data_IF_226313752436
#
_entry.id   IF_226313752436
#
_cell.length_a   1.000
_cell.length_b   1.000
_cell.length_c   1.000
_cell.angle_alpha   90.00
_cell.angle_beta   90.00
_cell.angle_gamma   90.00
#
_symmetry.space_group_name_H-M   'P 1'
#
loop_
_entity.id
_entity.type
_entity.pdbx_description
1 polymer ?
#
# COMPACT_ATOMS: atom_id res chain seq x y z
N UNK A 1 -27.37 -84.70 3.50
CA UNK A 1 -26.54 -84.15 4.70
C UNK A 1 -25.40 -83.42 4.44
N UNK A 2 -25.29 -82.36 4.55
CA UNK A 2 -24.68 -80.93 5.08
C UNK A 2 -23.51 -81.03 3.94
N UNK A 3 -22.82 -79.74 2.94
CA UNK A 3 -23.20 -78.18 3.19
C UNK A 3 -21.86 -77.58 3.07
N UNK A 4 -22.34 -76.96 1.85
CA UNK A 4 -21.39 -76.33 1.39
C UNK A 4 -21.38 -74.92 1.60
N UNK A 5 -20.52 -73.55 1.99
CA UNK A 5 -20.90 -72.66 1.80
C UNK A 5 -19.64 -71.56 0.93
N UNK A 6 -19.61 -70.86 0.17
CA UNK A 6 -20.09 -69.31 -0.52
C UNK A 6 -18.52 -68.75 -0.03
N UNK A 7 -17.76 -68.77 -1.30
CA UNK A 7 -16.83 -67.79 -1.50
C UNK A 7 -17.39 -66.23 -1.26
N UNK A 8 -17.18 -65.52 -0.93
CA UNK A 8 -17.37 -63.63 -1.06
C UNK A 8 -15.89 -62.82 -0.27
N UNK A 9 -15.87 -61.63 -0.60
CA UNK A 9 -14.46 -61.70 -0.98
C UNK A 9 -13.69 -60.57 0.35
N UNK A 10 -11.93 -60.55 -0.31
CA UNK A 10 -11.42 -60.11 0.79
C UNK A 10 -11.38 -58.74 0.04
N UNK A 11 -11.77 -57.79 1.17
CA UNK A 11 -11.28 -56.37 1.36
C UNK A 11 -10.17 -56.07 1.47
N UNK A 12 -9.31 -55.74 0.01
CA UNK A 12 -7.69 -54.57 -0.14
C UNK A 12 -7.84 -53.39 0.93
N UNK A 13 -7.45 -53.83 2.01
CA UNK A 13 -6.75 -52.13 2.55
C UNK A 13 -5.18 -51.49 2.46
N UNK A 14 -5.61 -50.28 1.60
CA UNK A 14 -4.72 -49.55 0.96
C UNK A 14 -3.44 -49.09 1.89
N UNK A 15 -2.14 -49.57 0.86
CA UNK A 15 -1.01 -48.70 1.87
C UNK A 15 -0.55 -47.15 1.58
N UNK A 16 -0.42 -46.82 2.55
CA UNK A 16 1.08 -45.26 2.41
C UNK A 16 0.45 -44.30 1.42
N UNK A 17 -0.46 -43.07 1.69
CA UNK A 17 -0.36 -41.85 1.38
C UNK A 17 0.37 -40.84 2.32
N UNK A 18 1.93 -41.29 2.97
CA UNK A 18 2.26 -39.82 3.62
C UNK A 18 3.02 -39.16 2.97
N UNK A 19 1.96 -38.11 2.33
CA UNK A 19 2.85 -37.14 1.76
C UNK A 19 3.34 -35.73 2.35
N UNK A 20 4.57 -35.54 2.70
CA UNK A 20 5.36 -34.74 3.01
C UNK A 20 4.54 -33.30 3.63
N UNK A 21 4.19 -33.15 4.89
CA UNK A 21 3.71 -32.04 6.07
C UNK A 21 4.96 -31.14 6.34
N UNK A 22 6.31 -31.23 5.88
CA UNK A 22 7.38 -30.67 5.49
C UNK A 22 7.67 -29.26 4.32
N UNK A 23 6.82 -29.37 3.37
CA UNK A 23 7.02 -28.22 2.59
C UNK A 23 5.78 -27.15 3.17
N UNK A 24 4.96 -27.35 4.03
CA UNK A 24 4.12 -26.04 4.44
C UNK A 24 4.49 -25.13 5.02
N UNK A 25 5.44 -25.37 6.10
CA UNK A 25 6.58 -24.67 6.99
C UNK A 25 7.59 -23.78 6.39
N UNK A 26 7.86 -23.93 5.18
CA UNK A 26 9.27 -23.16 4.82
C UNK A 26 8.33 -21.58 4.15
N UNK A 27 7.10 -21.71 3.28
CA UNK A 27 6.01 -20.68 3.44
C UNK A 27 5.83 -19.80 4.38
N UNK A 28 5.24 -20.21 5.76
CA UNK A 28 4.93 -19.45 6.59
C UNK A 28 6.02 -18.77 7.49
N UNK A 29 7.20 -19.57 7.28
CA UNK A 29 8.47 -18.49 7.84
C UNK A 29 8.91 -17.54 6.93
N UNK A 30 9.09 -17.47 5.51
CA UNK A 30 9.27 -16.15 4.50
C UNK A 30 8.10 -15.09 4.95
N UNK A 31 6.98 -15.63 5.27
CA UNK A 31 5.98 -14.34 5.82
C UNK A 31 6.31 -13.32 7.27
N UNK A 32 6.59 -14.28 8.11
CA UNK A 32 6.80 -14.06 9.21
C UNK A 32 8.37 -13.20 9.23
N UNK A 33 9.31 -12.81 8.62
CA UNK A 33 10.16 -11.86 8.78
C UNK A 33 9.31 -10.20 8.60
N UNK A 34 8.13 -10.30 7.85
CA UNK A 34 7.34 -8.82 7.45
C UNK A 34 6.94 -7.84 9.33
N UNK A 35 7.01 -8.69 10.25
CA UNK A 35 7.50 -8.06 11.25
C UNK A 35 8.70 -7.46 12.10
N UNK A 36 9.90 -6.95 10.99
CA UNK A 36 10.51 -6.50 11.64
C UNK A 36 11.37 -5.41 11.01
N UNK A 37 10.60 -5.20 9.84
CA UNK A 37 11.07 -3.85 9.15
C UNK A 37 10.18 -2.93 9.17
N UNK A 38 10.27 -1.23 9.50
CA UNK A 38 9.71 -0.61 9.20
C UNK A 38 9.08 -0.67 8.02
N UNK A 39 8.03 0.67 8.04
CA UNK A 39 7.01 0.71 6.44
C UNK A 39 8.39 1.40 5.27
N UNK A 40 9.17 2.05 6.31
CA UNK A 40 10.16 2.40 5.48
C UNK A 40 10.90 1.38 4.21
N UNK A 41 11.52 0.35 5.04
CA UNK A 41 12.23 -0.75 4.16
C UNK A 41 11.47 -1.56 3.37
N UNK A 42 10.20 -1.59 3.84
CA UNK A 42 9.53 -2.01 3.43
C UNK A 42 9.07 -1.93 1.72
N UNK A 43 8.65 -0.92 1.96
CA UNK A 43 8.31 -0.57 0.48
C UNK A 43 9.66 -0.06 -0.26
N UNK A 44 10.87 0.25 0.51
CA UNK A 44 11.64 0.18 -0.49
C UNK A 44 12.27 -1.21 -1.20
N UNK A 45 11.92 -2.51 -0.21
CA UNK A 45 12.92 -3.19 -0.82
C UNK A 45 11.72 -3.89 -1.96
N UNK A 46 10.23 -3.54 -1.80
CA UNK A 46 9.38 -4.27 -2.49
C UNK A 46 9.81 -3.26 -3.90
N UNK A 47 10.01 -2.03 -3.86
CA UNK A 47 10.18 -1.39 -5.47
C UNK A 47 11.51 -1.70 -5.56
N UNK A 48 12.94 -1.60 -4.94
CA UNK A 48 13.83 -3.01 -5.43
C UNK A 48 13.49 -3.93 -5.93
N UNK A 49 12.79 -4.78 -5.20
CA UNK A 49 12.63 -6.10 -5.78
C UNK A 49 11.55 -6.24 -6.92
N UNK A 50 10.80 -5.18 -7.37
CA UNK A 50 10.47 -5.46 -8.33
C UNK A 50 11.35 -5.06 -9.44
N UNK A 51 12.13 -3.84 -9.25
CA UNK A 51 13.16 -3.55 -10.58
C UNK A 51 14.03 -4.53 -10.58
N UNK A 52 14.69 -5.21 -10.00
CA UNK A 52 15.74 -6.08 -10.13
C UNK A 52 14.78 -7.21 -11.07
N UNK A 53 13.61 -7.76 -10.73
CA UNK A 53 12.70 -8.72 -11.63
C UNK A 53 12.74 -7.90 -13.17
N UNK A 54 12.11 -6.34 -12.72
CA UNK A 54 11.89 -6.30 -14.71
C UNK A 54 13.18 -6.26 -15.62
N UNK A 55 14.34 -5.71 -14.37
CA UNK A 55 15.82 -5.61 -14.89
C UNK A 55 15.78 -7.28 -15.59
N UNK A 56 15.91 -8.09 -14.48
CA UNK A 56 16.39 -9.67 -15.19
C UNK A 56 15.31 -10.07 -16.50
N UNK A 57 13.91 -9.80 -16.22
CA UNK A 57 13.42 -10.04 -17.90
C UNK A 57 13.45 -9.43 -19.16
N UNK A 58 13.52 -8.23 -18.59
CA UNK A 58 14.45 -7.13 -19.89
C UNK A 58 15.50 -7.91 -20.20
N UNK A 59 16.83 -7.61 -19.26
CA UNK A 59 17.79 -8.58 -20.57
C UNK A 59 17.80 -9.60 -20.29
N UNK A 60 17.22 -10.76 -19.87
CA UNK A 60 16.63 -11.97 -20.78
C UNK A 60 16.35 -12.00 -22.31
N UNK A 61 15.19 -11.20 -21.85
CA UNK A 61 14.40 -10.88 -23.16
C UNK A 61 15.48 -10.47 -24.55
N UNK A 62 16.20 -9.32 -24.01
CA UNK A 62 17.53 -8.36 -24.98
C UNK A 62 17.97 -9.83 -25.12
N UNK A 63 18.86 -10.47 -24.44
CA UNK A 63 20.06 -11.40 -24.73
C UNK A 63 19.40 -12.52 -26.01
N UNK A 64 18.18 -13.01 -26.09
CA UNK A 64 17.29 -14.23 -26.28
C UNK A 64 17.33 -13.63 -27.68
N UNK A 65 17.03 -12.13 -27.87
CA UNK A 65 16.72 -11.78 -29.38
C UNK A 65 18.04 -11.07 -29.63
N UNK A 66 18.73 -10.66 -29.03
CA UNK A 66 20.53 -10.64 -30.17
C UNK A 66 20.87 -12.13 -30.22
N UNK A 67 21.11 -12.93 -29.40
CA UNK A 67 21.32 -14.33 -29.88
C UNK A 67 20.73 -14.59 -31.26
N UNK A 68 19.47 -14.61 -31.52
CA UNK A 68 18.52 -15.33 -32.32
C UNK A 68 19.15 -14.21 -33.62
N UNK A 69 19.59 -12.89 -33.41
CA UNK A 69 19.70 -12.20 -34.71
C UNK A 69 21.18 -12.43 -34.75
N UNK A 70 22.21 -12.47 -33.70
CA UNK A 70 23.29 -12.43 -34.45
C UNK A 70 23.23 -14.00 -34.95
N UNK A 71 22.65 -15.21 -34.71
CA UNK A 71 22.50 -16.97 -35.52
C UNK A 71 22.28 -16.39 -36.54
N UNK A 72 21.16 -15.65 -36.68
CA UNK A 72 20.58 -15.41 -38.51
C UNK A 72 21.41 -14.90 -38.91
N UNK A 73 22.19 -13.61 -38.69
CA UNK A 73 23.02 -13.53 -39.48
C UNK A 73 24.04 -14.07 -39.81
N UNK A 74 24.79 -14.82 -38.82
CA UNK A 74 25.56 -16.08 -39.47
C UNK A 74 25.44 -17.11 -39.95
N UNK A 75 23.87 -17.47 -40.26
CA UNK A 75 23.23 -18.34 -41.10
C UNK A 75 23.42 -17.66 -42.53
N UNK A 76 22.74 -16.67 -42.58
CA UNK A 76 22.88 -15.65 -43.95
C UNK A 76 24.18 -15.43 -44.79
N UNK A 77 24.98 -15.19 -43.81
CA UNK A 77 26.80 -15.10 -44.05
C UNK A 77 27.08 -16.54 -44.72
N UNK A 78 26.90 -17.40 -43.51
CA UNK A 78 26.85 -18.36 -44.37
C UNK A 78 26.73 -19.13 -45.53
N UNK A 79 25.31 -19.04 -45.95
CA UNK A 79 24.48 -19.45 -47.26
C UNK A 79 24.92 -18.28 -48.39
N UNK A 80 25.23 -17.38 -48.21
CA UNK A 80 26.31 -16.31 -49.39
C UNK A 80 27.94 -17.26 -49.88
N UNK A 81 28.40 -17.38 -48.77
CA UNK A 81 29.40 -17.72 -48.67
C UNK A 81 29.59 -19.36 -49.34
N UNK A 82 29.19 -20.01 -48.70
CA UNK A 82 28.73 -21.54 -49.37
C UNK A 82 28.46 -21.36 -50.69
N UNK A 83 27.67 -20.56 -51.27
CA UNK A 83 26.84 -20.25 -52.72
C UNK A 83 28.26 -19.86 -53.07
N UNK A 84 29.37 -18.96 -53.05
CA UNK A 84 30.24 -18.39 -53.62
C UNK A 84 31.18 -19.64 -54.06
N UNK A 85 31.71 -20.22 -52.62
CA UNK A 85 32.21 -21.23 -52.56
C UNK A 85 31.96 -22.72 -53.40
N UNK A 86 30.72 -22.85 -53.96
CA UNK A 86 30.50 -23.96 -54.62
C UNK A 86 30.55 -23.79 -55.83
N UNK A 87 30.58 -22.46 -56.67
CA UNK A 87 30.34 -22.17 -57.62
C UNK A 87 32.09 -21.53 -58.14
N UNK A 88 32.54 -21.14 -57.53
CA UNK A 88 34.24 -20.63 -57.66
C UNK A 88 35.05 -21.79 -58.73
N UNK A 89 34.89 -22.80 -57.85
CA UNK A 89 36.08 -24.22 -57.80
C UNK A 89 36.31 -25.06 -58.78
N UNK A 90 36.41 -24.94 -59.81
CA UNK A 90 36.83 -26.42 -60.34
C UNK A 90 37.93 -26.40 -59.88
N UNK A 91 37.89 -28.35 -59.39
CA UNK A 91 39.03 -29.10 -59.09
C UNK A 91 39.98 -29.23 -59.45
N UNK A 92 39.96 -29.30 -60.71
CA UNK A 92 41.15 -29.29 -61.78
C UNK A 92 42.25 -28.29 -61.64
N UNK A 93 41.51 -26.95 -61.53
CA UNK A 93 42.09 -25.86 -61.66
C UNK A 93 43.09 -25.31 -60.70
N UNK A 94 43.10 -25.91 -59.74
CA UNK A 94 43.52 -25.53 -58.49
C UNK A 94 45.08 -25.52 -58.34
N UNK A 95 45.84 -25.46 -59.57
CA UNK A 95 47.29 -24.66 -59.45
C UNK A 95 47.52 -23.14 -59.93
N UNK A 96 46.40 -22.71 -60.09
CA UNK A 96 46.96 -21.22 -60.50
C UNK A 96 46.19 -20.07 -59.33
N UNK A 97 46.03 -18.84 -59.36
CA UNK A 97 46.03 -17.37 -58.96
C UNK A 97 44.11 -17.45 -58.78
N UNK A 98 43.67 -18.43 -59.17
CA UNK A 98 41.73 -18.20 -59.01
C UNK A 98 41.84 -18.65 -57.04
N UNK A 99 42.08 -19.69 -56.67
CA UNK A 99 41.94 -20.10 -55.11
C UNK A 99 42.33 -18.91 -54.12
N UNK A 100 43.57 -17.82 -54.43
CA UNK A 100 43.58 -16.93 -53.79
C UNK A 100 42.36 -15.99 -53.76
N UNK A 101 41.77 -15.63 -55.35
CA UNK A 101 40.49 -15.10 -55.02
C UNK A 101 39.40 -15.44 -54.28
N UNK A 102 39.29 -16.72 -54.26
CA UNK A 102 38.14 -17.15 -53.57
C UNK A 102 38.23 -16.91 -52.33
N UNK A 103 39.51 -17.50 -51.78
CA UNK A 103 40.05 -16.80 -50.04
C UNK A 103 39.81 -15.74 -49.95
N UNK A 104 40.31 -14.62 -50.77
CA UNK A 104 39.93 -13.27 -50.35
C UNK A 104 38.59 -12.75 -50.37
N UNK A 105 37.98 -13.25 -51.55
CA UNK A 105 36.01 -12.80 -51.40
C UNK A 105 35.63 -13.83 -50.52
N UNK A 106 36.04 -14.76 -49.83
CA UNK A 106 35.13 -15.32 -48.49
C UNK A 106 35.37 -14.96 -47.17
N UNK A 107 37.35 -14.46 -47.04
CA UNK A 107 37.64 -13.63 -46.34
C UNK A 107 37.23 -12.16 -46.40
N UNK A 108 36.93 -11.52 -46.80
CA UNK A 108 36.24 -10.31 -47.17
C UNK A 108 35.05 -10.39 -46.84
N UNK A 109 33.94 -11.35 -47.15
CA UNK A 109 32.45 -11.34 -46.82
C UNK A 109 32.09 -12.05 -45.71
N UNK A 110 33.67 -12.70 -44.34
CA UNK A 110 33.68 -13.56 -43.17
C UNK A 110 34.25 -12.89 -42.29
N UNK A 111 33.76 -11.94 -41.72
CA UNK A 111 34.71 -11.65 -40.61
C UNK A 111 34.35 -12.59 -39.10
N UNK A 112 35.75 -13.20 -38.74
CA UNK A 112 35.28 -13.97 -37.64
C UNK A 112 36.29 -15.12 -38.05
N UNK A 113 36.02 -16.53 -37.12
CA UNK A 113 36.66 -17.87 -36.88
C UNK A 113 35.54 -18.65 -38.14
N UNK A 114 36.22 -19.12 -39.29
CA UNK A 114 35.76 -19.67 -40.04
C UNK A 114 36.56 -21.22 -40.62
N UNK A 115 35.46 -22.16 -41.14
CA UNK A 115 36.37 -23.34 -41.44
C UNK A 115 35.94 -23.54 -42.93
N UNK A 116 36.43 -23.85 -43.75
CA UNK A 116 35.76 -24.01 -45.04
C UNK A 116 36.84 -25.10 -45.59
N UNK A 117 36.20 -25.87 -46.20
CA UNK A 117 36.19 -27.98 -46.43
C UNK A 117 35.68 -28.16 -47.68
N UNK A 118 36.65 -28.58 -48.82
CA UNK A 118 35.82 -29.92 -49.19
C UNK A 118 35.74 -31.22 -49.04
N UNK A 119 34.65 -31.57 -49.37
CA UNK A 119 33.97 -33.21 -49.37
C UNK A 119 34.53 -34.02 -50.47
N UNK A 120 34.38 -35.43 -50.22
CA UNK A 120 34.62 -35.69 -51.57
C UNK A 120 33.81 -36.51 -51.28
N UNK A 121 32.99 -37.46 -52.48
CA UNK A 121 31.60 -38.12 -52.51
C UNK A 121 31.67 -39.16 -51.54
N UNK A 122 32.27 -39.93 -50.88
CA UNK A 122 33.06 -40.48 -49.09
C UNK A 122 32.22 -39.58 -47.95
N UNK A 123 32.27 -38.31 -48.22
CA UNK A 123 31.51 -37.60 -47.68
C UNK A 123 33.04 -37.24 -46.01
N UNK A 124 34.29 -37.70 -46.49
CA UNK A 124 35.52 -37.52 -45.80
C UNK A 124 36.23 -36.13 -46.60
N UNK A 125 36.69 -35.26 -45.65
CA UNK A 125 37.26 -33.91 -45.37
C UNK A 125 38.82 -34.16 -46.85
N UNK A 126 38.49 -34.22 -48.08
CA UNK A 126 39.91 -34.17 -48.51
C UNK A 126 40.75 -33.13 -48.42
N UNK A 127 40.01 -31.61 -48.16
CA UNK A 127 41.16 -30.40 -48.94
C UNK A 127 40.67 -29.16 -47.80
N UNK A 128 41.14 -28.60 -46.99
CA UNK A 128 40.97 -27.46 -45.93
C UNK A 128 41.15 -26.22 -47.15
N UNK A 129 40.73 -25.23 -47.17
CA UNK A 129 40.83 -24.15 -47.67
C UNK A 129 41.32 -23.08 -46.76
N UNK A 130 40.75 -22.95 -45.93
CA UNK A 130 40.50 -22.23 -44.57
C UNK A 130 40.85 -23.32 -43.20
N UNK A 131 41.47 -23.48 -42.25
CA UNK A 131 41.60 -23.79 -41.19
C UNK A 131 40.87 -22.89 -40.38
N UNK A 132 40.16 -23.48 -39.05
CA UNK A 132 40.00 -22.88 -38.11
C UNK A 132 41.11 -22.37 -37.34
N UNK A 133 40.94 -20.97 -36.51
CA UNK A 133 41.55 -19.93 -36.41
C UNK A 133 42.19 -20.97 -34.95
N UNK A 134 40.89 -21.62 -34.11
CA UNK A 134 41.20 -22.49 -32.84
C UNK A 134 41.07 -23.78 -32.57
N UNK A 135 39.51 -23.79 -32.60
CA UNK A 135 39.34 -25.56 -32.43
C UNK A 135 38.64 -25.83 -34.25
N UNK A 136 39.01 -27.02 -34.38
CA UNK A 136 38.27 -27.33 -36.28
C UNK A 136 36.77 -27.83 -35.63
N UNK A 137 35.38 -27.64 -36.28
CA UNK A 137 34.74 -28.79 -36.25
C UNK A 137 34.26 -29.35 -36.54
N UNK A 138 34.05 -30.71 -35.62
CA UNK A 138 33.63 -31.44 -35.39
C UNK A 138 32.74 -32.77 -36.79
N UNK A 139 33.08 -32.07 -37.48
CA UNK A 139 32.02 -32.49 -39.02
C UNK A 139 31.74 -33.80 -39.14
N UNK A 140 30.76 -34.14 -38.91
CA UNK A 140 30.03 -35.77 -39.20
C UNK A 140 30.08 -35.97 -40.95
N UNK A 141 29.79 -37.64 -40.84
CA UNK A 141 30.13 -37.63 -42.55
C UNK A 141 29.12 -37.21 -43.46
N UNK A 142 29.26 -36.47 -44.37
CA UNK A 142 28.71 -35.58 -45.31
C UNK A 142 28.67 -35.83 -46.66
N UNK A 143 27.67 -37.18 -46.53
CA UNK A 143 28.34 -37.58 -48.22
C UNK A 143 26.92 -37.13 -49.33
N UNK A 144 26.95 -37.72 -50.32
CA UNK A 144 26.50 -36.29 -51.71
C UNK A 144 25.01 -36.59 -50.69
N UNK A 145 24.54 -37.80 -50.64
CA UNK A 145 23.16 -38.01 -49.62
C UNK A 145 22.62 -37.30 -48.83
N UNK A 146 23.59 -37.18 -47.62
CA UNK A 146 23.10 -36.60 -46.59
C UNK A 146 23.25 -35.14 -46.67
N UNK A 147 24.42 -34.59 -47.47
CA UNK A 147 24.77 -32.94 -47.93
C UNK A 147 23.16 -32.28 -49.02
N UNK A 148 22.40 -33.36 -50.07
CA UNK A 148 21.01 -33.11 -50.77
C UNK A 148 19.82 -33.46 -49.22
N UNK A 149 19.63 -34.05 -48.92
CA UNK A 149 18.77 -34.19 -47.25
C UNK A 149 18.67 -32.98 -46.78
N UNK A 150 20.16 -32.54 -46.21
CA UNK A 150 20.00 -31.47 -45.62
C UNK A 150 19.32 -29.85 -46.26
N UNK A 151 19.41 -30.17 -47.85
CA UNK A 151 18.84 -29.32 -48.31
C UNK A 151 19.38 -27.60 -48.21
N UNK A 152 20.59 -27.24 -47.94
CA UNK A 152 21.30 -25.95 -47.77
C UNK A 152 21.32 -25.44 -46.07
N UNK A 153 20.40 -26.45 -45.16
CA UNK A 153 19.63 -25.71 -44.17
C UNK A 153 20.90 -26.06 -43.39
N UNK A 154 21.19 -24.27 -42.54
CA UNK A 154 22.62 -24.52 -41.72
C UNK A 154 21.84 -25.54 -40.57
N UNK A 155 23.49 -26.04 -39.69
CA UNK A 155 22.90 -26.86 -38.54
C UNK A 155 24.42 -26.74 -37.40
N UNK A 156 24.11 -27.18 -36.63
CA UNK A 156 25.18 -26.97 -35.79
C UNK A 156 25.97 -28.17 -35.41
N UNK A 157 27.32 -28.33 -35.31
CA UNK A 157 27.98 -29.12 -34.71
C UNK A 157 29.07 -29.07 -33.31
N UNK A 158 29.55 -29.83 -32.60
CA UNK A 158 30.47 -29.09 -31.79
C UNK A 158 31.98 -29.04 -32.36
N UNK A 159 32.85 -28.40 -31.64
CA UNK A 159 34.28 -28.71 -31.80
C UNK A 159 34.91 -29.83 -31.88
N UNK A 160 35.78 -30.07 -32.33
CA UNK A 160 36.89 -31.78 -31.89
C UNK A 160 37.61 -31.56 -30.54
N UNK A 161 37.90 -30.17 -29.85
CA UNK A 161 38.61 -30.55 -28.67
C UNK A 161 37.78 -29.30 -27.56
N UNK A 162 36.34 -29.15 -27.95
CA UNK A 162 35.42 -28.58 -27.02
C UNK A 162 35.26 -26.97 -27.11
N UNK A 163 35.89 -26.74 -28.32
CA UNK A 163 36.41 -25.20 -28.20
C UNK A 163 34.81 -24.67 -28.62
N UNK A 164 33.48 -25.21 -27.98
CA UNK A 164 32.44 -24.44 -28.66
C UNK A 164 31.47 -25.32 -29.78
N UNK A 165 30.54 -24.17 -30.06
CA UNK A 165 29.96 -24.84 -31.26
C UNK A 165 29.91 -24.39 -32.30
N UNK A 166 29.84 -25.11 -33.60
CA UNK A 166 30.13 -24.67 -34.76
C UNK A 166 28.27 -24.48 -35.91
N UNK A 167 28.50 -23.35 -36.29
CA UNK A 167 27.32 -23.44 -37.59
C UNK A 167 27.44 -23.48 -38.32
N UNK A 168 26.88 -24.94 -39.33
CA UNK A 168 27.72 -25.23 -40.25
C UNK A 168 26.67 -25.18 -41.52
N UNK A 169 27.02 -25.09 -42.96
CA UNK A 169 26.20 -24.99 -44.05
C UNK A 169 26.99 -26.23 -44.95
N UNK A 170 26.14 -27.03 -45.69
CA UNK A 170 27.15 -27.78 -46.94
C UNK A 170 26.01 -27.72 -47.95
N UNK A 171 26.49 -27.69 -48.67
CA UNK A 171 26.29 -27.73 -50.14
C UNK A 171 27.28 -28.37 -51.04
N UNK A 172 26.12 -28.80 -51.96
CA UNK A 172 26.31 -29.42 -53.32
C UNK A 172 27.58 -28.95 -54.29
N UNK A 173 28.71 -29.32 -54.75
CA UNK A 173 29.06 -28.65 -55.82
C UNK A 173 28.62 -28.72 -56.68
N UNK A 174 28.81 -27.56 -57.63
CA UNK A 174 27.76 -26.59 -58.57
C UNK A 174 29.07 -26.89 -59.97
N UNK A 175 29.99 -27.31 -60.05
CA UNK A 175 30.86 -27.35 -61.42
C UNK A 175 30.31 -27.86 -62.36
N UNK A 176 31.49 -28.34 -63.57
CA UNK A 176 30.65 -29.63 -64.90
C UNK A 176 31.04 -30.61 -64.57
N UNK A 177 31.74 -31.18 -63.30
CA UNK A 177 31.20 -32.90 -63.30
C UNK A 177 29.94 -32.90 -62.10
N UNK A 178 29.69 -32.05 -61.78
CA UNK A 178 28.45 -32.30 -61.12
C UNK A 178 27.28 -33.08 -61.56
N UNK A 179 27.67 -33.77 -62.84
CA UNK A 179 26.51 -34.28 -63.61
C UNK A 179 26.14 -35.83 -62.79
N UNK A 180 26.65 -36.09 -61.57
CA UNK A 180 26.30 -37.51 -60.79
C UNK A 180 26.12 -37.28 -59.55
N UNK A 181 24.85 -37.56 -58.98
CA UNK A 181 24.52 -37.67 -58.17
C UNK A 181 25.19 -38.08 -56.79
N UNK A 182 26.52 -37.84 -57.50
CA UNK A 182 27.60 -38.86 -55.90
C UNK A 182 28.88 -37.80 -56.04
N UNK A 183 28.10 -36.60 -56.87
CA UNK A 183 29.65 -35.30 -56.79
C UNK A 183 30.14 -34.84 -55.28
N UNK A 184 31.41 -34.17 -55.20
CA UNK A 184 32.12 -33.75 -53.90
C UNK A 184 30.95 -32.64 -53.50
N UNK A 185 31.21 -32.37 -52.24
CA UNK A 185 30.24 -30.78 -51.31
C UNK A 185 31.36 -30.37 -50.91
N UNK A 186 30.72 -28.81 -50.46
CA UNK A 186 31.34 -28.02 -49.73
C UNK A 186 31.00 -27.31 -48.32
N UNK A 187 32.30 -27.53 -47.58
CA UNK A 187 31.29 -27.20 -46.64
C UNK A 187 31.92 -25.63 -46.06
N UNK A 188 30.88 -24.86 -45.07
CA UNK A 188 31.50 -23.42 -44.23
C UNK A 188 30.86 -23.83 -43.55
N UNK A 189 31.64 -23.17 -42.52
CA UNK A 189 31.50 -23.55 -40.76
C UNK A 189 31.46 -21.94 -40.42
N UNK A 190 31.08 -21.40 -39.43
CA UNK A 190 31.10 -20.22 -38.70
C UNK A 190 31.15 -20.65 -37.17
N UNK A 191 32.05 -19.95 -36.37
CA UNK A 191 32.15 -20.29 -34.75
C UNK A 191 31.30 -19.61 -34.09
N UNK A 192 30.82 -20.33 -33.16
CA UNK A 192 29.48 -19.49 -31.96
C UNK A 192 30.25 -19.31 -30.67
N UNK A 193 31.49 -19.55 -30.83
CA UNK A 193 32.17 -19.04 -29.48
C UNK A 193 32.57 -17.40 -29.50
N UNK A 194 32.19 -17.00 -31.08
CA UNK A 194 32.44 -15.43 -31.19
C UNK A 194 31.02 -14.38 -30.69
N UNK A 195 29.80 -15.25 -30.93
CA UNK A 195 28.51 -14.92 -30.67
C UNK A 195 28.63 -15.23 -29.13
N UNK A 196 28.85 -16.61 -28.53
CA UNK A 196 28.63 -16.23 -26.72
C UNK A 196 29.56 -15.11 -26.31
N UNK A 197 31.07 -15.43 -26.65
CA UNK A 197 31.77 -14.07 -26.41
C UNK A 197 31.18 -12.68 -25.91
N UNK A 198 30.50 -12.26 -27.44
CA UNK A 198 29.37 -11.25 -27.59
C UNK A 198 28.69 -11.07 -26.97
N UNK A 199 27.59 -12.00 -26.26
CA UNK A 199 26.88 -11.97 -25.59
C UNK A 199 27.85 -11.88 -24.42
N UNK A 200 28.70 -12.25 -23.69
CA UNK A 200 28.98 -12.31 -22.54
C UNK A 200 29.56 -10.99 -22.17
N UNK A 201 30.28 -10.42 -23.07
CA UNK A 201 30.84 -9.33 -22.85
C UNK A 201 29.84 -8.12 -22.46
N UNK A 202 28.70 -8.09 -23.37
CA UNK A 202 27.36 -7.39 -23.60
C UNK A 202 26.97 -7.81 -22.27
N UNK A 203 27.00 -9.04 -21.48
CA UNK A 203 26.08 -8.80 -20.62
C UNK A 203 26.57 -8.56 -19.00
N UNK A 204 28.21 -8.70 -19.08
CA UNK A 204 29.09 -8.35 -18.33
C UNK A 204 28.77 -6.90 -18.02
N UNK A 205 28.81 -6.02 -19.29
CA UNK A 205 28.63 -4.91 -18.88
C UNK A 205 27.68 -4.21 -18.55
N UNK A 206 25.71 -5.15 -19.41
CA UNK A 206 24.93 -4.81 -19.01
C UNK A 206 24.17 -4.99 -17.08
N UNK A 207 24.86 -5.60 -16.64
CA UNK A 207 25.30 -5.99 -15.43
C UNK A 207 25.84 -4.92 -14.50
N UNK A 208 27.11 -4.73 -15.07
CA UNK A 208 27.57 -3.61 -14.46
C UNK A 208 26.48 -2.06 -14.06
N UNK A 209 26.19 -1.77 -15.19
CA UNK A 209 25.24 -0.70 -15.42
C UNK A 209 23.78 -0.88 -14.36
N UNK A 210 23.42 -2.09 -14.63
CA UNK A 210 22.79 -2.54 -13.67
C UNK A 210 22.60 -2.40 -12.01
N UNK A 211 23.56 -2.61 -12.21
CA UNK A 211 24.05 -2.79 -10.78
C UNK A 211 24.33 -1.09 -10.08
N UNK A 212 24.86 -0.13 -10.99
CA UNK A 212 25.10 1.25 -11.02
C UNK A 212 23.61 1.78 -10.60
N UNK A 213 22.72 1.47 -11.43
CA UNK A 213 21.29 2.16 -11.71
C UNK A 213 20.29 1.71 -10.42
N UNK A 214 20.34 0.27 -9.61
CA UNK A 214 20.31 -0.42 -8.61
C UNK A 214 20.47 0.71 -7.67
N UNK A 215 22.10 0.93 -7.55
CA UNK A 215 22.52 1.72 -6.44
C UNK A 215 22.10 3.00 -6.19
N UNK A 216 22.14 3.73 -7.43
CA UNK A 216 21.79 4.97 -7.56
C UNK A 216 20.31 5.21 -7.32
N UNK A 217 19.62 4.28 -7.75
CA UNK A 217 18.09 4.88 -7.11
C UNK A 217 17.58 3.77 -5.78
N UNK A 218 18.47 2.95 -5.21
CA UNK A 218 18.48 2.76 -3.60
C UNK A 218 18.73 4.02 -3.11
N UNK A 219 19.71 4.26 -3.18
CA UNK A 219 20.53 5.78 -2.60
C UNK A 219 19.51 7.30 -2.70
N UNK A 220 18.81 7.19 -4.10
CA UNK A 220 17.67 7.94 -4.11
C UNK A 220 15.88 7.92 -3.47
N UNK A 221 15.53 6.52 -3.39
CA UNK A 221 14.52 6.29 -2.49
C UNK A 221 14.83 6.06 -1.21
N UNK A 222 16.03 5.86 -0.86
CA UNK A 222 16.05 5.69 0.91
C UNK A 222 16.02 7.15 1.34
N UNK A 223 16.36 8.44 0.60
CA UNK A 223 16.62 9.33 0.95
C UNK A 223 15.16 10.30 0.74
N UNK A 224 14.64 9.85 -0.52
CA UNK A 224 12.82 10.16 -0.80
C UNK A 224 12.07 9.53 0.47
N UNK A 225 12.34 8.44 0.51
CA UNK A 225 11.34 7.86 2.11
C UNK A 225 11.79 8.34 3.15
N UNK A 226 12.80 8.59 3.33
CA UNK A 226 13.67 9.32 4.53
C UNK A 226 13.28 10.49 4.76
N UNK A 227 12.46 11.72 3.36
CA UNK A 227 12.44 13.09 3.57
C UNK A 227 11.01 13.15 3.89
N UNK A 228 10.55 12.12 2.64
CA UNK A 228 8.88 12.36 2.72
C UNK A 228 7.91 12.11 3.92
N UNK A 229 8.81 10.75 4.75
CA UNK A 229 7.91 10.35 6.04
C UNK A 229 8.62 11.25 7.63
N UNK A 230 9.62 12.16 7.29
CA UNK A 230 9.93 12.97 8.32
C UNK A 230 8.43 13.86 8.59
N UNK A 231 7.55 14.28 8.12
CA UNK A 231 6.35 15.18 8.89
C UNK A 231 5.58 13.52 9.86
N UNK A 232 5.96 12.55 9.33
CA UNK A 232 4.88 11.58 10.43
C UNK A 232 5.28 11.43 11.28
N UNK A 233 6.82 11.80 12.16
CA UNK A 233 6.99 11.29 12.84
C UNK A 233 6.90 13.01 14.28
N UNK A 234 6.70 14.28 13.58
CA UNK A 234 6.04 15.47 13.98
C UNK A 234 4.42 15.27 14.29
N UNK A 235 4.10 14.26 14.03
CA UNK A 235 2.84 13.96 14.08
C UNK A 235 2.57 13.24 15.12
N UNK A 236 3.30 12.13 15.21
CA UNK A 236 3.77 11.03 16.52
C UNK A 236 3.73 12.11 17.80
N UNK A 237 5.39 12.53 17.45
CA UNK A 237 5.23 13.43 18.60
C UNK A 237 4.17 14.75 19.23
N UNK A 238 3.37 15.08 18.61
CA UNK A 238 2.43 15.92 18.88
C UNK A 238 1.22 15.02 19.34
N UNK A 239 0.97 13.99 18.68
CA UNK A 239 -0.20 13.28 19.48
C UNK A 239 0.29 12.59 20.64
N UNK A 240 1.50 12.20 21.24
CA UNK A 240 2.15 11.82 22.61
C UNK A 240 2.21 12.66 23.60
N UNK A 241 2.24 14.55 22.88
CA UNK A 241 2.05 15.16 23.94
C UNK A 241 0.66 15.40 24.19
N UNK A 242 -0.60 15.32 23.30
CA UNK A 242 -1.91 15.46 22.88
C UNK A 242 -2.78 14.45 24.00
N UNK A 243 -1.96 13.40 24.19
CA UNK A 243 -2.10 11.69 25.05
C UNK A 243 -1.24 12.09 26.83
N UNK A 244 -0.44 12.93 26.27
CA UNK A 244 -0.28 14.03 27.86
C UNK A 244 -0.43 14.44 28.81
N UNK A 245 -1.66 15.20 28.22
CA UNK A 245 -2.71 15.87 28.56
C UNK A 245 -2.45 17.45 27.82
N UNK A 246 -1.50 17.50 26.68
CA UNK A 246 -1.35 18.83 26.36
C UNK A 246 -2.34 19.27 25.40
N UNK A 247 -3.50 19.86 25.45
CA UNK A 247 -4.48 19.72 24.58
C UNK A 247 -4.41 21.02 23.52
N UNK A 248 -3.43 22.29 23.92
CA UNK A 248 -3.05 23.14 23.31
C UNK A 248 -1.48 22.90 22.48
N UNK A 249 -1.06 22.26 22.31
CA UNK A 249 -0.47 21.45 21.15
C UNK A 249 -0.96 21.06 19.53
N UNK A 250 -0.60 21.29 18.55
CA UNK A 250 -1.38 21.13 17.26
C UNK A 250 -0.19 20.82 16.00
N UNK A 251 -0.95 20.20 15.35
CA UNK A 251 -0.22 19.59 14.18
C UNK A 251 0.32 20.75 13.91
N UNK A 252 1.49 20.78 12.91
CA UNK A 252 1.95 21.83 12.50
C UNK A 252 2.13 21.90 10.92
N UNK A 253 1.08 22.75 10.37
CA UNK A 253 0.87 22.45 8.62
C UNK A 253 2.47 22.28 7.88
N UNK A 254 3.04 21.04 7.93
CA UNK A 254 4.38 20.57 7.18
C UNK A 254 4.18 20.22 5.69
N UNK A 255 3.02 20.11 5.50
CA UNK A 255 2.27 19.66 4.01
C UNK A 255 1.67 20.31 3.59
N UNK A 256 1.40 20.70 2.08
CA UNK A 256 0.06 21.55 1.12
C UNK A 256 -1.22 21.02 1.66
N UNK A 257 -1.88 21.20 2.05
CA UNK A 257 -3.53 20.84 2.30
C UNK A 257 -3.79 19.87 1.30
N UNK A 258 -3.68 19.60 -0.08
CA UNK A 258 -3.66 19.27 -0.71
C UNK A 258 -3.29 17.87 -0.75
N UNK A 259 -2.13 17.69 -0.22
CA UNK A 259 -1.32 16.14 0.39
C UNK A 259 -2.42 15.39 1.26
N UNK A 260 -2.06 14.29 1.27
CA UNK A 260 -3.05 13.53 2.28
C UNK A 260 -2.92 13.63 3.95
N UNK A 261 -1.30 13.87 3.71
CA UNK A 261 -0.56 14.21 5.42
C UNK A 261 -1.39 15.88 5.83
N UNK A 262 -1.80 16.34 4.51
CA UNK A 262 -2.00 17.82 5.41
C UNK A 262 -3.60 17.52 5.71
N UNK A 263 -4.67 16.78 4.93
CA UNK A 263 -5.96 16.73 4.97
C UNK A 263 -5.94 15.46 6.51
N UNK A 264 -5.04 15.10 7.03
CA UNK A 264 -5.08 14.71 7.67
C UNK A 264 -4.67 14.86 9.23
N UNK A 265 -3.40 16.67 8.95
CA UNK A 265 -3.66 17.22 9.91
C UNK A 265 -4.59 18.43 10.20
N UNK A 266 -5.35 18.47 9.12
CA UNK A 266 -6.55 19.54 9.24
C UNK A 266 -7.68 18.87 10.06
N UNK A 267 -7.89 17.41 9.87
CA UNK A 267 -9.09 16.89 10.40
C UNK A 267 -8.52 16.12 11.87
N UNK A 268 -7.23 16.25 12.06
CA UNK A 268 -6.75 15.72 14.10
C UNK A 268 -6.78 17.42 14.20
N UNK A 269 -6.16 18.55 13.44
CA UNK A 269 -6.68 19.98 14.34
C UNK A 269 -8.29 20.16 14.50
N UNK A 270 -9.03 20.04 14.10
CA UNK A 270 -10.65 20.25 13.71
C UNK A 270 -11.26 19.84 14.98
N UNK A 271 -10.59 18.33 14.89
CA UNK A 271 -11.36 17.54 16.40
C UNK A 271 -10.23 17.64 17.55
N UNK A 272 -9.36 18.60 17.83
CA UNK A 272 -9.00 19.46 19.08
C UNK A 272 -9.39 20.44 19.27
N UNK A 273 -9.91 21.34 17.92
CA UNK A 273 -10.92 22.17 18.19
C UNK A 273 -12.27 21.66 19.21
N UNK A 274 -12.84 20.57 18.87
CA UNK A 274 -14.13 20.14 19.12
C UNK A 274 -13.78 20.23 20.81
N UNK A 275 -12.81 19.10 21.02
CA UNK A 275 -12.42 18.81 22.65
C UNK A 275 -12.65 19.86 23.25
N UNK A 276 -11.17 20.79 23.00
CA UNK A 276 -11.26 22.31 23.91
C UNK A 276 -12.83 23.09 23.86
N UNK A 277 -13.18 23.03 22.68
CA UNK A 277 -14.80 23.32 23.03
C UNK A 277 -15.44 22.71 24.07
N UNK A 278 -15.51 21.45 23.69
CA UNK A 278 -16.22 20.76 24.89
C UNK A 278 -15.80 20.81 25.88
N UNK A 279 -14.24 20.52 26.76
CA UNK A 279 -14.03 20.61 27.76
C UNK A 279 -14.34 22.25 28.50
N UNK A 280 -14.02 22.94 27.87
CA UNK A 280 -14.75 25.00 27.99
C UNK A 280 -15.70 24.90 28.16
N UNK A 281 -17.01 24.06 27.68
CA UNK A 281 -17.84 23.96 28.36
C UNK A 281 -18.59 23.62 29.13
N UNK A 282 -17.64 22.24 29.51
CA UNK A 282 -18.10 21.58 30.84
C UNK A 282 -17.51 22.08 31.76
N UNK A 283 -16.28 22.84 31.90
CA UNK A 283 -15.41 23.46 32.76
C UNK A 283 -17.01 24.45 33.15
N UNK A 284 -17.31 24.97 32.23
CA UNK A 284 -18.22 26.47 32.59
C UNK A 284 -19.47 25.92 33.32
N UNK A 285 -20.24 24.91 32.74
CA UNK A 285 -21.05 23.78 33.30
C UNK A 285 -21.07 23.32 34.45
N UNK A 286 -19.44 23.18 35.08
CA UNK A 286 -18.96 22.79 36.48
C UNK A 286 -19.23 23.83 37.84
N UNK A 287 -18.70 25.26 37.17
CA UNK A 287 -18.43 26.55 37.76
C UNK A 287 -19.79 26.95 38.20
N UNK A 288 -20.97 26.90 37.05
CA UNK A 288 -22.02 27.09 37.68
C UNK A 288 -23.00 26.30 38.26
N UNK A 289 -22.85 25.12 38.31
CA UNK A 289 -23.09 24.15 39.31
C UNK A 289 -22.79 24.26 40.99
N UNK A 290 -21.43 24.41 40.94
CA UNK A 290 -20.47 24.71 42.01
C UNK A 290 -21.43 26.04 43.13
N UNK A 291 -21.89 27.16 41.64
CA UNK A 291 -21.95 28.52 42.60
C UNK A 291 -23.35 28.18 43.39
N UNK A 292 -23.85 27.41 42.37
CA UNK A 292 -25.71 27.40 42.38
C UNK A 292 -25.77 26.29 43.88
N UNK A 293 -25.21 25.09 43.97
CA UNK A 293 -24.83 24.75 45.58
C UNK A 293 -24.69 25.58 46.00
N UNK A 294 -23.71 26.21 46.05
CA UNK A 294 -23.27 27.18 47.22
C UNK A 294 -24.38 28.32 47.97
N UNK A 295 -25.10 28.69 46.98
CA UNK A 295 -26.36 29.51 46.77
C UNK A 295 -27.56 29.01 47.51
N UNK A 296 -27.66 27.52 46.84
CA UNK A 296 -28.93 26.98 47.85
C UNK A 296 -28.76 26.46 49.04
N UNK A 297 -27.21 26.40 49.47
CA UNK A 297 -26.49 26.11 50.87
C UNK A 297 -26.77 27.45 51.61
N UNK A 298 -26.81 28.37 51.35
CA UNK A 298 -26.67 29.79 52.08
C UNK A 298 -28.19 30.05 52.09
N UNK A 299 -28.77 29.59 51.45
CA UNK A 299 -30.48 30.22 51.32
C UNK A 299 -31.00 29.01 52.31
N UNK A 300 -30.65 27.73 52.68
CA UNK A 300 -31.59 26.74 53.35
C UNK A 300 -30.91 27.05 54.54
N UNK A 301 -29.62 27.34 54.81
CA UNK A 301 -28.92 27.42 56.06
C UNK A 301 -29.21 28.44 57.25
N UNK A 302 -30.09 29.49 56.39
CA UNK A 302 -30.50 30.69 57.09
C UNK A 302 -31.89 30.80 57.69
N UNK A 303 -32.87 29.86 56.84
CA UNK A 303 -34.33 29.12 58.07
C UNK A 303 -34.16 28.29 58.94
N UNK A 304 -33.60 27.38 58.21
CA UNK A 304 -32.77 26.02 59.45
C UNK A 304 -32.05 26.40 60.71
N UNK A 305 -30.99 27.43 60.30
CA UNK A 305 -31.25 28.15 61.74
C UNK A 305 -32.15 28.91 62.54
N UNK A 306 -32.79 29.59 62.48
CA UNK A 306 -34.02 30.14 62.70
C UNK A 306 -34.62 28.93 63.49
N UNK A 307 -35.13 27.77 63.00
CA UNK A 307 -36.02 27.08 63.54
C UNK A 307 -34.80 26.25 65.13
N UNK A 308 -33.89 25.71 64.54
CA UNK A 308 -33.31 25.34 65.42
C UNK A 308 -33.03 26.63 66.63
N UNK A 309 -32.92 27.46 66.69
CA UNK A 309 -32.55 28.48 67.56
C UNK A 309 -34.15 28.95 68.32
N UNK A 310 -35.62 29.15 67.46
CA UNK A 310 -36.61 29.20 68.53
C UNK A 310 -36.83 27.82 69.31
N UNK A 311 -36.60 26.31 68.66
CA UNK A 311 -36.67 24.98 69.70
C UNK A 311 -36.13 25.12 70.61
N UNK A 312 -34.81 25.48 70.30
CA UNK A 312 -33.71 25.21 71.33
C UNK A 312 -33.64 26.68 72.42
N UNK A 313 -34.31 27.71 72.25
CA UNK A 313 -35.11 28.70 73.43
C UNK A 313 -36.39 28.03 74.16
N UNK A 314 -36.78 27.46 73.32
CA UNK A 314 -38.17 26.65 74.01
C UNK A 314 -37.87 25.56 75.08
N UNK A 315 -36.46 25.08 74.39
CA UNK A 315 -36.21 23.60 75.48
C UNK A 315 -35.60 24.67 76.70
N UNK A 316 -34.69 25.46 76.93
CA UNK A 316 -34.13 26.06 77.85
C UNK A 316 -34.91 27.13 78.78
N UNK A 317 -36.57 27.00 78.27
CA UNK A 317 -37.45 27.36 79.25
C UNK A 317 -37.16 29.37 78.95
N UNK A 318 -36.81 29.71 77.94
CA UNK A 318 -36.88 30.91 77.93
C UNK A 318 -38.05 32.06 76.79
N UNK A 319 -39.63 30.87 76.91
CA UNK A 319 -40.59 30.87 76.53
C UNK A 319 -41.26 30.94 77.60
N UNK A 320 -41.51 32.11 78.75
CA UNK A 320 -41.95 31.59 79.86
C UNK A 320 -43.97 32.03 80.02
N UNK A 321 -44.08 32.61 78.66
CA UNK A 321 -45.52 32.47 78.45
C UNK A 321 -46.11 31.71 77.17
N UNK A 322 -47.51 31.25 77.43
CA UNK A 322 -48.24 30.20 76.06
C UNK A 322 -48.17 31.32 75.05
N UNK A 323 -48.20 32.80 75.11
CA UNK A 323 -47.92 33.57 73.84
C UNK A 323 -46.56 33.90 73.43
N UNK A 324 -46.02 33.26 74.49
CA UNK A 324 -44.23 33.21 73.45
C UNK A 324 -44.24 32.14 72.74
N UNK A 325 -44.48 31.05 73.12
CA UNK A 325 -44.52 29.97 72.40
C UNK A 325 -45.36 29.68 71.13
N UNK A 326 -46.31 30.20 70.93
CA UNK A 326 -47.51 30.60 69.84
C UNK A 326 -46.68 31.53 69.00
N UNK A 327 -46.20 32.31 69.36
CA UNK A 327 -44.91 33.18 68.37
C UNK A 327 -43.97 32.34 67.98
N UNK A 328 -43.26 31.19 68.22
CA UNK A 328 -42.16 30.96 68.29
C UNK A 328 -43.05 29.96 66.86
N UNK A 329 -43.56 29.07 67.61
CA UNK A 329 -44.10 28.32 67.02
C UNK A 329 -44.78 28.67 65.75
N UNK A 330 -45.33 29.93 65.38
CA UNK A 330 -45.87 30.58 64.06
C UNK A 330 -44.19 31.05 63.20
N UNK A 331 -43.41 31.18 64.37
CA UNK A 331 -42.03 31.49 62.73
C UNK A 331 -41.63 30.11 62.20
N UNK A 332 -41.51 29.33 63.21
CA UNK A 332 -40.94 27.98 62.68
C UNK A 332 -41.95 27.70 61.48
N UNK A 333 -43.20 27.53 61.71
CA UNK A 333 -44.20 27.37 60.55
C UNK A 333 -44.00 28.21 59.57
N UNK A 334 -43.76 29.59 59.33
CA UNK A 334 -43.01 30.36 58.13
C UNK A 334 -41.73 29.93 57.56
N UNK A 335 -40.58 29.89 58.65
CA UNK A 335 -39.51 29.14 57.88
C UNK A 335 -39.92 28.15 57.23
N UNK A 336 -40.63 26.70 57.95
CA UNK A 336 -40.40 25.71 57.16
C UNK A 336 -41.32 25.57 55.95
N UNK A 337 -42.37 26.69 55.81
CA UNK A 337 -43.09 27.21 54.84
C UNK A 337 -42.14 27.49 53.83
N UNK A 338 -41.47 28.34 53.91
CA UNK A 338 -40.29 29.03 53.29
C UNK A 338 -39.02 28.03 52.51
N UNK A 339 -38.83 27.05 53.47
CA UNK A 339 -37.61 25.76 52.67
C UNK A 339 -38.72 24.45 52.11
N UNK A 340 -40.02 24.97 52.11
CA UNK A 340 -41.05 24.28 51.54
C UNK A 340 -40.60 24.88 49.59
N UNK A 341 -41.07 25.60 49.81
CA UNK A 341 -41.39 26.39 48.69
C UNK A 341 -39.93 26.93 47.77
N UNK A 342 -38.75 27.03 48.81
CA UNK A 342 -37.22 26.87 48.18
C UNK A 342 -37.11 25.95 47.51
N UNK A 343 -37.36 24.58 48.20
CA UNK A 343 -36.91 23.11 47.57
C UNK A 343 -37.80 22.76 46.20
N UNK A 344 -38.91 23.56 46.15
CA UNK A 344 -39.65 23.33 45.34
C UNK A 344 -39.19 24.23 43.93
N UNK A 345 -38.68 25.51 44.10
CA UNK A 345 -37.81 25.96 43.33
C UNK A 345 -37.31 25.97 42.95
N UNK A 346 -36.18 25.08 43.60
CA UNK A 346 -35.07 24.36 43.17
C UNK A 346 -35.16 23.42 42.22
N UNK A 347 -35.79 22.66 42.84
CA UNK A 347 -36.59 21.13 42.19
C UNK A 347 -37.34 21.77 40.29
N UNK A 348 -37.68 23.07 41.05
CA UNK A 348 -37.88 23.50 38.93
C UNK A 348 -37.34 23.72 38.47
N UNK A 349 -36.25 24.85 38.58
CA UNK A 349 -34.74 24.86 38.20
C UNK A 349 -33.97 23.71 37.49
N UNK A 350 -33.60 22.75 38.29
CA UNK A 350 -32.81 21.58 37.82
C UNK A 350 -33.50 20.89 36.93
N UNK A 351 -34.93 20.89 37.07
CA UNK A 351 -36.17 20.34 35.65
C UNK A 351 -35.30 21.33 34.57
N UNK A 352 -35.76 22.15 34.74
CA UNK A 352 -35.71 23.31 33.29
C UNK A 352 -33.99 23.26 33.00
N UNK A 353 -33.00 23.46 33.75
CA UNK A 353 -31.98 23.33 33.31
C UNK A 353 -31.57 21.74 32.23
N UNK A 354 -32.13 20.56 32.94
CA UNK A 354 -32.42 19.01 32.63
C UNK A 354 -33.06 19.46 30.91
N UNK A 355 -33.80 20.41 30.71
CA UNK A 355 -34.99 20.22 29.61
C UNK A 355 -33.83 21.71 28.56
N UNK A 356 -33.48 22.71 29.02
CA UNK A 356 -31.94 23.90 28.26
C UNK A 356 -30.96 22.74 27.26
N UNK A 357 -30.84 21.16 27.58
CA UNK A 357 -29.58 20.69 27.02
C UNK A 357 -29.80 19.52 25.50
N UNK A 358 -31.06 19.68 25.37
CA UNK A 358 -31.35 18.69 24.03
C UNK A 358 -33.18 18.28 24.13
N UNK A 359 -33.81 18.48 24.82
CA UNK A 359 -35.35 18.01 24.66
C UNK A 359 -35.98 19.51 24.94
N UNK A 360 -36.78 19.36 24.01
CA UNK A 360 -37.83 20.70 23.93
C UNK A 360 -38.75 20.29 25.37
N UNK A 361 -39.21 21.00 26.08
CA UNK A 361 -39.69 21.10 27.23
C UNK A 361 -41.13 20.99 26.47
N UNK A 362 -42.08 20.29 26.50
CA UNK A 362 -43.71 20.22 26.04
C UNK A 362 -44.20 21.71 26.23
N UNK A 363 -44.27 23.03 25.32
CA UNK A 363 -44.41 23.89 25.92
C UNK A 363 -45.61 24.16 24.96
N UNK A 364 -46.89 23.68 25.43
CA UNK A 364 -48.25 24.41 24.76
C UNK A 364 -48.49 25.21 24.42
N UNK A 365 -48.03 26.01 23.31
CA UNK A 365 -48.14 27.65 23.12
C UNK A 365 -49.00 27.74 22.29
N UNK A 366 -49.84 28.67 23.30
CA UNK A 366 -51.57 29.17 23.01
C UNK A 366 -51.32 30.57 23.18
N UNK A 367 -51.98 31.73 21.95
CA UNK A 367 -52.46 32.48 22.21
C UNK A 367 -52.89 33.17 23.48
N UNK A 368 -52.50 34.28 23.91
CA UNK A 368 -53.21 34.96 25.49
C UNK A 368 -52.76 35.96 24.96
N UNK A 369 -53.85 37.00 26.11
CA UNK A 369 -53.99 38.29 26.30
C UNK A 369 -52.88 38.65 27.17
N UNK A 370 -52.18 39.18 26.84
CA UNK A 370 -51.30 39.95 27.96
C UNK A 370 -51.40 40.81 28.90
N UNK A 371 -52.72 41.49 28.66
CA UNK A 371 -53.46 41.99 29.20
C UNK A 371 -54.29 41.11 30.77
N UNK A 372 -54.52 40.34 30.63
CA UNK A 372 -55.33 39.32 31.25
C UNK A 372 -54.20 39.20 32.26
N UNK A 373 -53.14 38.49 31.69
CA UNK A 373 -52.56 38.06 32.77
C UNK A 373 -52.01 39.17 33.69
N UNK A 374 -51.56 40.44 33.36
CA UNK A 374 -50.76 41.75 33.57
C UNK A 374 -52.29 42.37 34.90
N UNK A 375 -53.36 42.55 34.57
CA UNK A 375 -54.73 42.72 34.88
C UNK A 375 -54.95 41.60 36.06
N UNK A 376 -54.32 40.34 36.36
CA UNK A 376 -54.61 39.23 37.18
C UNK A 376 -53.36 39.77 38.17
N UNK A 377 -52.14 39.80 37.74
CA UNK A 377 -50.73 40.32 38.41
C UNK A 377 -51.07 41.42 39.23
N UNK A 378 -51.54 42.57 38.55
CA UNK A 378 -51.95 43.78 39.26
C UNK A 378 -53.05 43.87 40.68
N UNK A 379 -54.05 42.12 39.68
CA UNK A 379 -54.92 42.37 41.46
C UNK A 379 -54.53 41.50 42.39
N UNK A 380 -53.20 40.89 41.76
CA UNK A 380 -53.20 39.83 43.46
C UNK A 380 -51.71 40.47 44.12
N UNK A 381 -51.27 41.68 43.82
CA UNK A 381 -50.05 42.46 44.08
C UNK A 381 -50.85 43.49 45.23
N UNK A 382 -52.26 44.24 44.77
CA UNK A 382 -53.04 44.95 44.85
C UNK A 382 -53.72 44.25 46.57
N UNK A 383 -53.64 43.03 46.50
CA UNK A 383 -54.18 42.14 47.56
C UNK A 383 -53.09 41.68 48.93
N UNK A 384 -51.64 42.06 48.41
CA UNK A 384 -51.04 41.72 48.63
C UNK A 384 -50.37 43.04 49.74
N UNK A 385 -50.57 44.34 48.99
CA UNK A 385 -50.55 45.45 49.46
C UNK A 385 -50.63 46.56 49.00
N UNK A 386 -52.69 46.80 49.49
CA UNK A 386 -53.22 47.98 49.25
C UNK A 386 -52.95 49.55 49.02
N UNK A 387 -51.87 49.82 49.82
CA UNK A 387 -51.38 51.04 49.66
C UNK A 387 -50.03 51.38 48.65
N UNK A 388 -50.09 50.31 47.89
CA UNK A 388 -48.61 50.31 46.88
C UNK A 388 -49.45 50.61 45.78
N UNK A 389 -48.87 52.14 44.82
CA UNK A 389 -49.23 52.82 43.77
C UNK A 389 -49.07 51.87 42.71
N UNK A 390 -49.79 51.37 41.90
CA UNK A 390 -49.37 50.72 41.14
C UNK A 390 -50.57 50.80 39.85
N UNK A 391 -49.84 50.65 38.61
CA UNK A 391 -50.41 51.36 37.17
C UNK A 391 -50.61 50.11 36.18
N UNK A 392 -51.48 49.76 35.55
CA UNK A 392 -50.87 49.07 33.96
C UNK A 392 -51.32 49.96 33.27
N UNK A 393 -50.50 49.46 32.51
CA UNK A 393 -49.99 50.41 30.94
C UNK A 393 -50.01 49.57 29.84
N UNK A 394 -50.01 49.91 28.79
CA UNK A 394 -49.44 49.45 27.44
C UNK A 394 -47.92 49.41 27.03
N UNK A 395 -47.65 48.88 26.25
CA UNK A 395 -46.64 48.78 25.73
C UNK A 395 -45.55 50.52 25.46
N UNK A 396 -46.55 50.99 25.16
CA UNK A 396 -46.02 52.28 24.80
C UNK A 396 -46.46 53.46 26.32
N UNK A 397 -46.74 52.87 27.24
CA UNK A 397 -47.14 53.71 27.90
C UNK A 397 -48.74 54.48 27.93
N UNK A 398 -49.46 54.18 26.69
CA UNK A 398 -51.12 54.67 26.88
C UNK A 398 -51.86 53.44 27.30
N UNK A 399 -53.22 53.48 27.65
CA UNK A 399 -54.29 52.81 27.96
C UNK A 399 -53.95 51.61 27.86
N UNK A 400 -53.98 49.89 28.99
CA UNK A 400 -54.04 48.79 28.07
C UNK A 400 -54.86 48.45 27.02
N UNK A 401 -54.26 48.24 25.97
CA UNK A 401 -55.48 47.56 24.62
C UNK A 401 -55.38 45.99 24.66
N UNK A 402 -56.57 45.22 24.32
CA UNK A 402 -56.12 44.23 24.06
C UNK A 402 -55.49 43.84 22.88
N UNK A 403 -54.69 42.55 22.81
CA UNK A 403 -54.09 42.02 21.61
C UNK A 403 -55.20 42.23 20.16
N UNK A 404 -54.86 42.44 19.15
CA UNK A 404 -55.73 42.29 18.21
C UNK A 404 -55.82 40.19 18.05
#
# INVERSE_FOLDING_TARGET
MSGSPARGPRGRLSPHRRVSLRGRLSLRKRLSLRGRLSLRGRLLAISMLLLVVALIGSNALAVALLQRDLVHQLDDRLRTAATVAARLTNLDDVAGDRTSRVRDTVEQQLTGDVHLAYLGSNGQVQRVIRPAAHSAPALPRLDAAAVGERGRRPFEVPAVDGGGAWRVIAVPYEGREARASDGPSVVVAGSLAQVDGTIRQLGTRVLLIDAAVLALLGVAGWFAVRGGLRPLRRIETTAAAIADGDLSSRVPELAASRTELGRLAAALNGMLDRIEESDAARAAATDRMRRFIADASHELRTPLFGIKGFTELYRMGGMPERTDVDTAMSRIEREAARLVRLVEDLLLLARLDEYTGAADLPLHLTPMDLRTLAADALHDLRALDPRRPVTLTGPGGGPPGGAP
#
